data_IF_056027600008
#
_entry.id   IF_056027600008
#
_cell.length_a   1.000
_cell.length_b   1.000
_cell.length_c   1.000
_cell.angle_alpha   90.00
_cell.angle_beta   90.00
_cell.angle_gamma   90.00
#
_symmetry.space_group_name_H-M   'P 1'
#
loop_
_entity.id
_entity.type
_entity.pdbx_description
1 polymer ?
#
# COMPACT_ATOMS: atom_id res chain seq x y z
N UNK A 1 19.13 -2.89 43.58
CA UNK A 1 17.71 -2.18 43.98
C UNK A 1 16.89 -1.70 43.01
N UNK A 2 15.55 -2.67 42.66
CA UNK A 2 15.20 -4.39 43.65
C UNK A 2 15.00 -4.87 41.73
N UNK A 3 15.18 -6.38 42.17
CA UNK A 3 15.06 -7.35 43.06
C UNK A 3 13.57 -7.93 42.81
N UNK A 4 13.36 -9.08 42.85
CA UNK A 4 12.44 -9.90 42.72
C UNK A 4 12.22 -10.23 41.24
N UNK A 5 12.58 -11.36 40.29
CA UNK A 5 12.58 -12.46 40.89
C UNK A 5 11.35 -13.31 40.42
N UNK A 6 11.30 -14.50 39.83
CA UNK A 6 10.19 -16.10 40.03
C UNK A 6 9.35 -16.06 38.91
N UNK A 7 9.26 -17.06 38.39
CA UNK A 7 9.82 -17.93 37.36
C UNK A 7 9.42 -18.40 36.19
N UNK A 8 10.02 -19.09 35.09
CA UNK A 8 9.78 -19.81 34.08
C UNK A 8 9.98 -21.35 34.49
N UNK A 9 8.88 -22.25 34.38
CA UNK A 9 8.52 -23.72 34.25
C UNK A 9 8.53 -24.33 32.90
N UNK A 10 9.52 -24.59 32.55
CA UNK A 10 9.67 -25.72 31.42
C UNK A 10 9.46 -26.92 31.91
N UNK A 11 8.50 -27.93 31.75
CA UNK A 11 8.22 -29.08 32.02
C UNK A 11 8.56 -29.88 30.88
N UNK A 12 9.71 -30.81 31.01
CA UNK A 12 9.63 -31.95 29.86
C UNK A 12 9.35 -32.99 30.91
N UNK A 13 8.94 -33.66 30.27
CA UNK A 13 8.31 -35.53 30.47
C UNK A 13 9.66 -36.16 30.46
N UNK A 14 9.65 -36.82 31.42
CA UNK A 14 10.81 -38.27 31.76
C UNK A 14 9.55 -39.12 32.22
N UNK A 15 9.61 -40.40 31.82
CA UNK A 15 9.84 -42.12 32.43
C UNK A 15 10.63 -42.32 31.95
N UNK A 16 11.36 -43.47 32.76
CA UNK A 16 10.77 -44.50 34.02
C UNK A 16 12.13 -44.36 34.66
N UNK A 17 12.20 -44.91 35.95
CA UNK A 17 12.73 -46.50 36.42
C UNK A 17 12.27 -46.94 37.73
N UNK A 18 12.30 -48.22 36.92
CA UNK A 18 11.88 -49.66 38.34
C UNK A 18 13.35 -49.48 39.68
N UNK A 19 12.86 -49.88 40.52
CA UNK A 19 13.27 -49.42 41.89
C UNK A 19 13.09 -49.96 42.63
N UNK A 20 12.23 -51.64 43.28
CA UNK A 20 12.31 -52.53 44.31
C UNK A 20 13.75 -52.64 44.70
N UNK A 21 13.72 -52.62 45.79
CA UNK A 21 14.54 -53.30 46.39
C UNK A 21 13.93 -53.76 47.43
N UNK A 22 13.86 -55.07 47.83
CA UNK A 22 13.07 -56.03 48.92
C UNK A 22 14.38 -56.11 50.17
N UNK A 23 13.72 -55.97 51.09
CA UNK A 23 13.92 -56.22 52.65
C UNK A 23 12.41 -56.59 53.86
N UNK A 24 12.12 -57.19 54.67
CA UNK A 24 12.34 -58.83 54.65
C UNK A 24 12.16 -59.38 55.85
N UNK A 25 11.57 -60.72 55.74
CA UNK A 25 10.63 -61.83 56.20
C UNK A 25 9.63 -61.96 55.54
N UNK A 26 8.98 -63.30 56.52
CA UNK A 26 7.64 -63.88 56.74
C UNK A 26 7.69 -64.69 55.07
N UNK A 27 8.70 -65.21 54.57
CA UNK A 27 8.19 -66.23 53.10
C UNK A 27 7.16 -67.17 53.28
N UNK A 28 7.03 -67.52 54.67
CA UNK A 28 6.29 -68.88 55.29
C UNK A 28 4.60 -68.47 54.79
N UNK A 29 3.68 -66.83 55.26
CA UNK A 29 2.75 -67.08 55.13
C UNK A 29 2.19 -66.74 53.57
N UNK A 30 3.11 -66.00 52.83
CA UNK A 30 2.86 -65.85 51.36
C UNK A 30 2.54 -67.12 50.65
N UNK A 31 3.21 -68.20 50.86
CA UNK A 31 2.72 -69.08 50.25
C UNK A 31 1.11 -69.59 50.25
N UNK A 32 0.63 -69.13 51.79
CA UNK A 32 -0.85 -69.72 51.37
C UNK A 32 -1.87 -68.71 51.03
N UNK A 33 -1.61 -67.72 50.85
CA UNK A 33 -2.05 -66.41 50.75
C UNK A 33 -2.73 -66.56 48.83
N UNK A 34 -1.04 -66.95 48.37
CA UNK A 34 -1.03 -67.10 46.69
C UNK A 34 -1.82 -68.16 46.00
N UNK A 35 -1.74 -69.08 47.42
CA UNK A 35 -2.29 -70.17 46.78
C UNK A 35 -3.83 -69.89 46.83
N UNK A 36 -4.80 -69.53 47.77
CA UNK A 36 -5.89 -69.31 47.95
C UNK A 36 -6.29 -68.07 47.02
N UNK A 37 -5.79 -67.33 46.40
CA UNK A 37 -5.77 -66.44 45.70
C UNK A 37 -5.75 -66.77 43.84
N UNK A 38 -5.15 -67.88 43.99
CA UNK A 38 -4.90 -68.54 42.93
C UNK A 38 -6.28 -69.61 42.49
N UNK A 39 -6.79 -70.13 43.61
CA UNK A 39 -7.68 -70.77 43.63
C UNK A 39 -9.37 -70.15 43.88
N UNK A 40 -9.45 -69.21 44.90
CA UNK A 40 -10.55 -68.34 44.98
C UNK A 40 -11.34 -67.81 43.78
N UNK A 41 -10.64 -67.43 42.32
CA UNK A 41 -11.38 -67.47 41.27
C UNK A 41 -12.10 -68.65 40.43
N UNK A 42 -11.51 -69.78 40.93
CA UNK A 42 -12.72 -71.47 40.72
C UNK A 42 -13.96 -71.57 41.62
N UNK A 43 -13.82 -71.32 42.73
CA UNK A 43 -14.62 -71.60 43.53
C UNK A 43 -15.65 -70.42 44.45
N UNK A 44 -15.59 -69.21 43.64
CA UNK A 44 -16.44 -67.85 44.17
C UNK A 44 -17.52 -68.15 43.40
N UNK A 45 -18.10 -68.33 42.02
CA UNK A 45 -19.12 -68.36 41.88
C UNK A 45 -20.19 -69.02 42.19
N UNK A 46 -20.21 -70.69 42.91
CA UNK A 46 -21.23 -70.66 43.15
C UNK A 46 -21.57 -70.33 44.69
N UNK A 47 -20.44 -70.14 45.64
CA UNK A 47 -20.47 -70.20 47.50
C UNK A 47 -21.30 -68.91 47.29
N UNK A 48 -21.37 -67.20 46.40
CA UNK A 48 -21.70 -66.35 46.57
C UNK A 48 -23.00 -66.22 46.17
N UNK A 49 -23.43 -67.14 45.30
CA UNK A 49 -24.86 -67.65 45.18
C UNK A 49 -25.81 -68.36 46.27
N UNK A 50 -25.28 -69.11 46.57
CA UNK A 50 -26.08 -69.95 48.20
C UNK A 50 -26.04 -69.07 49.15
N UNK A 51 -25.24 -67.80 49.39
CA UNK A 51 -25.44 -66.77 50.32
C UNK A 51 -26.24 -65.35 50.47
N UNK A 52 -27.03 -64.78 48.94
CA UNK A 52 -27.46 -63.72 48.75
C UNK A 52 -26.54 -62.69 48.63
N UNK A 53 -25.25 -62.96 48.84
CA UNK A 53 -24.45 -61.37 48.86
C UNK A 53 -24.08 -61.17 47.65
N UNK A 54 -24.58 -59.94 47.45
CA UNK A 54 -24.58 -59.04 46.14
C UNK A 54 -23.22 -58.75 46.22
N UNK A 55 -22.92 -58.65 44.96
CA UNK A 55 -21.53 -58.88 44.95
C UNK A 55 -21.70 -57.40 44.81
N UNK A 56 -20.10 -56.53 45.54
CA UNK A 56 -19.78 -55.28 45.63
C UNK A 56 -19.36 -54.78 43.96
N UNK A 57 -18.55 -55.79 43.76
CA UNK A 57 -18.67 -55.28 42.15
C UNK A 57 -19.73 -55.02 41.77
N UNK A 58 -20.95 -55.50 41.08
CA UNK A 58 -22.11 -55.28 40.04
C UNK A 58 -22.50 -53.95 40.56
N UNK A 59 -22.70 -53.47 41.26
CA UNK A 59 -22.81 -52.36 41.99
C UNK A 59 -21.64 -50.79 41.90
N UNK A 60 -20.31 -51.50 42.11
CA UNK A 60 -19.39 -50.48 40.73
C UNK A 60 -19.50 -50.45 39.72
N UNK A 61 -19.52 -51.93 39.10
CA UNK A 61 -19.80 -52.02 37.39
C UNK A 61 -20.96 -51.04 36.76
N UNK A 62 -21.73 -50.90 37.31
CA UNK A 62 -22.82 -50.17 37.30
C UNK A 62 -23.03 -48.50 37.49
N UNK A 63 -21.67 -48.41 38.19
CA UNK A 63 -21.58 -46.66 38.39
C UNK A 63 -20.35 -46.68 37.01
N UNK A 64 -19.84 -47.26 36.65
CA UNK A 64 -18.78 -46.97 35.53
C UNK A 64 -19.43 -46.87 34.57
N UNK A 65 -20.49 -47.95 34.41
CA UNK A 65 -21.03 -47.37 32.97
C UNK A 65 -21.96 -46.21 32.70
N UNK A 66 -22.58 -46.04 33.75
CA UNK A 66 -23.26 -44.53 34.40
C UNK A 66 -22.04 -43.44 33.51
N UNK A 67 -20.75 -43.61 34.38
CA UNK A 67 -19.83 -42.61 34.02
C UNK A 67 -19.19 -42.30 32.82
N UNK A 68 -19.15 -43.17 32.30
CA UNK A 68 -18.93 -43.46 30.83
C UNK A 68 -19.78 -43.16 29.82
N UNK A 69 -20.84 -43.48 30.15
CA UNK A 69 -22.40 -43.02 29.28
C UNK A 69 -22.29 -41.18 29.69
N UNK A 70 -22.12 -40.87 30.37
CA UNK A 70 -21.74 -39.59 31.01
C UNK A 70 -20.63 -38.47 30.50
N UNK A 71 -20.00 -39.38 29.82
CA UNK A 71 -18.30 -38.86 29.44
C UNK A 71 -18.79 -38.73 28.07
N UNK A 72 -19.12 -40.12 27.43
CA UNK A 72 -19.68 -40.24 25.86
C UNK A 72 -20.29 -38.88 25.83
N UNK A 73 -22.01 -38.91 26.33
CA UNK A 73 -22.46 -37.41 26.05
C UNK A 73 -21.66 -36.23 26.56
N UNK A 74 -20.82 -36.10 27.34
CA UNK A 74 -19.88 -35.02 27.18
C UNK A 74 -18.81 -34.87 26.23
N UNK A 75 -18.71 -35.92 25.78
CA UNK A 75 -17.67 -35.54 24.37
C UNK A 75 -18.67 -35.38 23.43
N UNK A 76 -19.81 -35.46 22.92
CA UNK A 76 -20.80 -35.40 21.92
C UNK A 76 -21.24 -34.22 22.09
N UNK A 77 -21.69 -33.81 23.20
CA UNK A 77 -21.72 -32.01 23.57
C UNK A 77 -20.77 -31.05 23.18
N UNK A 78 -19.37 -31.11 23.23
CA UNK A 78 -18.16 -31.11 23.22
C UNK A 78 -18.04 -30.52 21.70
N UNK A 79 -18.34 -31.97 21.32
CA UNK A 79 -18.13 -32.12 19.34
C UNK A 79 -19.16 -30.99 18.74
N UNK A 80 -20.40 -31.02 19.32
CA UNK A 80 -21.32 -29.90 18.56
C UNK A 80 -20.90 -28.60 19.06
N UNK A 81 -20.39 -28.13 20.33
CA UNK A 81 -20.00 -27.14 20.94
C UNK A 81 -18.91 -26.62 19.76
N UNK A 82 -18.05 -28.01 19.41
CA UNK A 82 -16.89 -27.18 18.08
C UNK A 82 -17.40 -26.49 17.22
N UNK A 83 -18.38 -27.70 16.42
CA UNK A 83 -19.08 -27.70 15.40
C UNK A 83 -19.65 -26.08 15.24
N UNK A 84 -20.48 -25.86 16.32
CA UNK A 84 -20.79 -24.58 16.56
C UNK A 84 -19.99 -23.35 16.63
N UNK A 85 -18.89 -23.44 17.25
CA UNK A 85 -17.89 -22.17 17.55
C UNK A 85 -17.06 -22.29 16.17
N UNK A 86 -17.09 -23.05 15.17
CA UNK A 86 -15.87 -23.53 14.02
C UNK A 86 -17.18 -22.65 13.06
N UNK A 87 -17.91 -23.05 13.19
CA UNK A 87 -19.79 -22.52 12.39
C UNK A 87 -19.11 -20.60 12.49
N UNK A 88 -19.40 -20.65 13.50
CA UNK A 88 -19.89 -19.01 14.21
C UNK A 88 -18.43 -18.22 13.68
N UNK A 89 -17.05 -18.49 13.25
CA UNK A 89 -15.92 -18.17 13.40
C UNK A 89 -16.22 -17.77 11.73
N UNK A 90 -16.47 -19.18 11.41
CA UNK A 90 -16.74 -18.83 10.08
C UNK A 90 -17.41 -18.09 9.01
N UNK A 91 -18.37 -17.69 9.79
CA UNK A 91 -19.75 -16.37 9.51
C UNK A 91 -18.65 -15.39 9.76
N UNK A 92 -18.40 -15.04 10.90
CA UNK A 92 -17.38 -14.26 11.62
C UNK A 92 -16.62 -13.64 10.53
N UNK A 93 -15.36 -14.54 10.16
CA UNK A 93 -14.30 -13.83 8.69
C UNK A 93 -15.44 -13.98 7.18
N UNK A 94 -16.28 -14.36 7.24
CA UNK A 94 -17.34 -13.94 6.13
C UNK A 94 -17.78 -12.52 6.01
N UNK A 95 -18.96 -12.48 7.38
CA UNK A 95 -18.67 -11.12 7.95
C UNK A 95 -18.03 -10.00 7.48
N UNK A 96 -17.01 -9.89 8.47
CA UNK A 96 -15.64 -9.15 8.47
C UNK A 96 -14.80 -9.26 7.15
N UNK A 97 -14.45 -9.88 6.04
CA UNK A 97 -14.20 -9.73 4.62
C UNK A 97 -15.26 -9.29 3.70
N UNK A 98 -17.12 -9.17 4.00
CA UNK A 98 -17.60 -7.97 3.06
C UNK A 98 -17.65 -7.13 3.56
N UNK A 99 -17.83 -6.62 4.51
CA UNK A 99 -17.61 -5.48 5.50
C UNK A 99 -16.03 -4.86 5.17
N UNK A 100 -15.11 -5.09 4.90
CA UNK A 100 -13.99 -4.30 4.45
C UNK A 100 -14.25 -4.68 2.61
N UNK A 101 -14.76 -5.72 1.88
CA UNK A 101 -14.67 -5.12 0.80
C UNK A 101 -15.93 -3.90 0.64
N UNK A 102 -16.80 -3.95 1.07
CA UNK A 102 -18.27 -2.54 1.49
C UNK A 102 -17.05 -1.44 1.57
N UNK A 103 -16.73 -1.24 2.61
CA UNK A 103 -15.66 0.13 2.69
C UNK A 103 -14.73 0.45 1.56
N UNK A 104 -13.55 -0.70 1.20
CA UNK A 104 -12.87 -0.42 -0.01
C UNK A 104 -13.24 0.03 -0.78
N UNK A 105 -14.40 -0.25 -1.05
CA UNK A 105 -15.26 0.33 -2.81
C UNK A 105 -16.31 1.70 -2.21
N UNK A 106 -16.66 2.07 -1.08
CA UNK A 106 -16.95 3.49 -0.50
C UNK A 106 -15.61 4.18 -0.66
N UNK A 107 -14.72 3.82 -0.35
CA UNK A 107 -13.32 4.66 -0.35
C UNK A 107 -12.80 4.86 -1.65
N UNK A 108 -12.74 4.12 -2.69
CA UNK A 108 -12.82 4.18 -3.73
C UNK A 108 -13.81 5.25 -4.82
N UNK A 109 -14.84 5.15 -4.05
CA UNK A 109 -15.80 5.88 -4.77
C UNK A 109 -15.53 7.30 -4.44
N UNK A 110 -15.47 7.60 -3.08
CA UNK A 110 -14.88 9.43 -2.53
C UNK A 110 -13.72 9.62 -3.23
N UNK A 111 -12.61 8.84 -3.63
CA UNK A 111 -11.68 8.66 -4.41
C UNK A 111 -11.73 9.14 -5.45
N UNK A 112 -12.56 8.64 -6.49
CA UNK A 112 -13.07 8.75 -7.78
C UNK A 112 -13.68 10.45 -7.48
N UNK A 113 -14.44 10.44 -6.62
CA UNK A 113 -15.10 11.82 -6.43
C UNK A 113 -14.04 13.07 -6.66
N UNK A 114 -13.27 12.77 -5.37
CA UNK A 114 -12.35 13.59 -5.84
C UNK A 114 -11.33 14.06 -6.17
N UNK A 115 -10.83 13.42 -7.22
CA UNK A 115 -10.21 13.05 -8.39
C UNK A 115 -10.95 13.77 -9.37
N UNK A 116 -12.41 13.85 -9.64
CA UNK A 116 -12.91 14.30 -10.32
C UNK A 116 -13.11 16.20 -9.97
N UNK A 117 -12.94 16.07 -9.02
CA UNK A 117 -13.05 17.80 -8.49
C UNK A 117 -12.03 18.11 -8.74
N UNK A 118 -10.46 17.40 -8.25
CA UNK A 118 -9.28 18.35 -8.85
C UNK A 118 -9.43 18.06 -10.14
N UNK A 119 -9.69 17.33 -11.13
CA UNK A 119 -9.78 17.81 -12.61
C UNK A 119 -10.38 18.94 -13.02
N UNK A 120 -11.70 18.98 -12.18
CA UNK A 120 -12.74 20.16 -12.63
C UNK A 120 -11.92 21.46 -12.44
N UNK A 121 -11.05 21.31 -11.06
CA UNK A 121 -10.24 22.95 -10.73
C UNK A 121 -9.15 23.06 -11.44
N UNK A 122 -7.95 21.79 -11.72
CA UNK A 122 -7.36 22.31 -12.44
C UNK A 122 -7.55 22.42 -14.50
N UNK A 123 -8.73 22.68 -14.60
CA UNK A 123 -9.61 23.06 -16.10
C UNK A 123 -9.82 24.55 -16.11
N UNK A 124 -9.40 25.34 -14.63
CA UNK A 124 -9.69 26.36 -14.08
C UNK A 124 -8.35 27.41 -14.32
N UNK A 125 -8.04 28.51 -14.07
CA UNK A 125 -7.45 29.50 -13.89
C UNK A 125 -7.58 29.99 -11.99
N UNK A 126 -6.71 29.03 -10.77
CA UNK A 126 -7.32 29.42 -9.75
C UNK A 126 -6.58 28.58 -8.85
N UNK A 127 -6.91 28.76 -7.47
CA UNK A 127 -6.32 28.10 -5.98
C UNK A 127 -7.24 26.65 -6.51
N UNK A 128 -6.22 25.58 -6.22
CA UNK A 128 -7.32 24.14 -5.64
C UNK A 128 -6.48 23.01 -4.76
N UNK A 129 -6.13 24.46 -3.53
CA UNK A 129 -5.70 23.93 -2.44
C UNK A 129 -6.38 23.08 -1.95
N UNK A 130 -8.23 23.50 -2.09
CA UNK A 130 -9.27 22.48 -1.32
C UNK A 130 -9.40 20.97 -1.16
N UNK A 131 -9.42 20.64 -3.61
CA UNK A 131 -9.53 19.74 -4.01
C UNK A 131 -8.12 18.97 -3.96
N UNK A 132 -6.74 19.52 -3.63
CA UNK A 132 -5.78 18.65 -3.98
C UNK A 132 -5.97 18.07 -1.86
N UNK A 133 -6.20 18.73 -0.65
CA UNK A 133 -6.67 18.22 0.27
C UNK A 133 -7.52 17.21 0.70
N UNK A 134 -8.69 17.17 -0.08
CA UNK A 134 -9.69 16.46 -0.65
C UNK A 134 -9.18 15.36 -0.89
N UNK A 135 -8.59 15.07 -2.00
CA UNK A 135 -7.38 14.03 -3.06
C UNK A 135 -6.56 13.36 -1.56
N UNK A 136 -5.75 13.81 -0.80
CA UNK A 136 -5.15 13.43 0.02
C UNK A 136 -6.28 12.31 1.45
N UNK A 137 -6.99 13.53 1.95
CA UNK A 137 -8.33 12.56 2.62
C UNK A 137 -8.40 11.48 2.09
N UNK A 138 -9.30 11.64 0.99
CA UNK A 138 -9.85 10.69 0.08
C UNK A 138 -9.03 9.49 -0.08
N UNK A 139 -7.80 9.54 -0.24
CA UNK A 139 -6.48 8.28 -0.42
C UNK A 139 -5.77 8.18 0.42
N UNK A 140 -5.87 7.55 1.77
CA UNK A 140 -5.02 7.26 3.12
C UNK A 140 -3.60 6.81 2.50
N UNK A 141 -3.48 5.91 1.90
CA UNK A 141 -2.72 5.05 1.49
C UNK A 141 -2.03 6.01 -0.40
N UNK A 142 -1.44 7.11 -0.42
CA UNK A 142 -0.83 7.86 -1.52
C UNK A 142 0.34 7.07 -2.20
N UNK A 143 1.37 6.00 -1.02
CA UNK A 143 2.33 5.79 -1.73
C UNK A 143 3.16 6.13 -2.70
N UNK A 144 3.87 5.46 -4.08
CA UNK A 144 4.24 6.69 -4.84
C UNK A 144 3.72 7.99 -5.44
N UNK A 145 2.52 7.70 -4.96
CA UNK A 145 2.07 8.93 -5.76
C UNK A 145 1.92 10.35 -5.07
N UNK A 146 2.70 10.30 -3.46
CA UNK A 146 2.63 11.20 -2.68
C UNK A 146 3.46 11.98 -3.03
N UNK A 147 4.49 11.52 -3.95
CA UNK A 147 6.00 12.23 -4.68
C UNK A 147 5.21 12.79 -5.94
N UNK A 148 4.60 12.04 -6.37
CA UNK A 148 4.09 13.26 -7.54
C UNK A 148 2.94 14.10 -7.24
N UNK A 149 2.42 14.28 -6.38
CA UNK A 149 1.25 15.59 -5.87
C UNK A 149 1.76 16.25 -4.91
N UNK A 150 3.31 15.85 -4.35
CA UNK A 150 4.27 17.21 -3.83
C UNK A 150 4.73 18.63 -4.81
N UNK A 151 4.81 18.32 -5.82
CA UNK A 151 5.29 19.80 -6.79
C UNK A 151 3.64 20.63 -6.61
N UNK A 152 2.58 20.06 -6.72
CA UNK A 152 1.49 20.26 -6.77
C UNK A 152 1.26 21.61 -5.58
N UNK A 153 1.71 21.10 -4.61
CA UNK A 153 1.67 21.61 -3.32
C UNK A 153 1.72 23.20 -3.47
N UNK A 154 3.23 23.39 -3.76
CA UNK A 154 3.46 24.76 -3.87
C UNK A 154 2.81 26.06 -5.06
N UNK A 155 1.75 25.08 -5.60
CA UNK A 155 1.53 25.23 -6.95
C UNK A 155 -0.07 25.54 -6.61
N UNK A 156 -0.67 24.87 -5.73
CA UNK A 156 -2.25 24.71 -5.16
C UNK A 156 -2.41 26.38 -4.58
N UNK A 157 -1.90 27.10 -4.04
CA UNK A 157 -2.64 28.43 -3.81
C UNK A 157 -2.52 29.24 -5.08
N UNK A 158 -1.22 29.46 -5.58
CA UNK A 158 -1.71 30.26 -7.03
C UNK A 158 -2.36 29.78 -8.28
N UNK A 159 -3.10 28.37 -8.56
CA UNK A 159 -2.89 27.98 -9.15
C UNK A 159 -2.40 27.52 -10.51
N UNK A 160 -2.51 26.29 -11.57
CA UNK A 160 -1.42 26.68 -12.78
C UNK A 160 -2.26 26.96 -13.91
N UNK A 161 -1.60 27.31 -15.28
CA UNK A 161 -2.30 28.29 -16.02
C UNK A 161 -3.07 27.18 -16.96
N UNK A 162 -3.92 27.49 -17.56
CA UNK A 162 -4.60 27.22 -18.91
C UNK A 162 -3.92 26.97 -19.91
N UNK A 163 -4.11 25.84 -21.30
CA UNK A 163 -3.40 25.73 -21.95
C UNK A 163 -4.08 26.99 -23.32
N UNK A 164 -4.94 27.40 -22.63
CA UNK A 164 -5.35 29.00 -23.38
C UNK A 164 -4.64 30.28 -23.14
N UNK A 165 -4.14 30.36 -21.90
CA UNK A 165 -3.66 31.32 -20.89
C UNK A 165 -2.09 31.00 -21.50
N UNK A 166 -1.32 29.87 -21.57
CA UNK A 166 -0.03 29.30 -21.88
C UNK A 166 0.27 30.09 -23.58
N UNK A 167 -0.86 29.74 -24.16
CA UNK A 167 -0.68 30.17 -25.71
C UNK A 167 -0.94 31.39 -25.28
N UNK A 168 -1.85 32.67 -25.02
CA UNK A 168 -1.69 34.08 -24.86
C UNK A 168 -0.28 34.67 -24.31
N UNK A 169 0.03 34.13 -23.08
CA UNK A 169 1.42 34.38 -23.17
C UNK A 169 2.79 34.06 -23.98
N UNK A 170 2.73 33.13 -24.57
CA UNK A 170 3.72 32.44 -25.26
C UNK A 170 3.54 33.80 -26.25
N UNK A 171 2.72 33.88 -26.84
CA UNK A 171 2.59 35.11 -27.88
C UNK A 171 3.06 36.31 -27.59
N UNK A 172 2.65 36.84 -26.45
CA UNK A 172 3.39 37.91 -26.49
C UNK A 172 4.88 38.17 -26.09
N UNK A 173 5.49 36.78 -25.51
CA UNK A 173 6.81 36.79 -25.32
C UNK A 173 7.47 36.20 -27.00
N UNK A 174 6.71 35.58 -27.85
CA UNK A 174 7.04 35.64 -28.95
C UNK A 174 7.39 36.84 -29.73
N UNK A 175 6.57 37.29 -29.59
CA UNK A 175 6.65 38.65 -30.00
C UNK A 175 7.55 39.85 -29.69
N UNK A 176 7.74 39.37 -28.11
CA UNK A 176 8.80 40.13 -27.84
C UNK A 176 10.46 39.44 -27.84
N UNK A 177 10.54 38.11 -28.42
CA UNK A 177 11.98 37.55 -28.64
C UNK A 177 12.17 38.26 -30.33
N UNK A 178 10.89 38.25 -31.10
CA UNK A 178 10.73 38.64 -32.36
C UNK A 178 11.60 40.63 -32.65
N UNK A 179 11.03 40.92 -31.71
CA UNK A 179 11.24 42.45 -31.44
C UNK A 179 12.79 42.45 -31.04
N UNK A 180 13.60 42.07 -30.11
CA UNK A 180 14.65 41.60 -30.00
C UNK A 180 15.82 40.97 -31.05
N UNK A 181 15.80 40.10 -31.93
CA UNK A 181 16.20 39.18 -32.91
C UNK A 181 16.32 40.49 -33.96
N UNK A 182 14.90 41.86 -34.23
CA UNK A 182 15.27 42.44 -35.33
C UNK A 182 16.23 43.47 -34.90
N UNK A 183 16.23 43.80 -33.32
CA UNK A 183 16.71 44.90 -32.79
C UNK A 183 18.72 44.84 -32.61
N UNK A 184 18.99 43.29 -33.07
CA UNK A 184 20.02 42.65 -33.02
C UNK A 184 21.26 43.22 -34.73
N UNK A 185 20.21 43.53 -35.54
CA UNK A 185 20.41 43.47 -36.77
C UNK A 185 21.49 44.54 -37.62
N UNK A 186 20.59 45.92 -37.13
CA UNK A 186 21.10 46.86 -38.02
C UNK A 186 22.68 47.95 -37.98
N UNK A 187 23.72 47.05 -37.01
CA UNK A 187 24.75 47.57 -36.99
C UNK A 187 25.83 47.21 -37.77
N UNK A 188 25.64 45.70 -37.68
CA UNK A 188 26.56 44.87 -38.42
C UNK A 188 26.92 44.99 -39.82
N UNK A 189 25.30 44.69 -40.91
CA UNK A 189 25.38 44.77 -42.19
C UNK A 189 25.76 45.92 -42.51
N UNK A 190 25.16 47.12 -42.32
CA UNK A 190 25.46 48.74 -42.43
C UNK A 190 26.92 48.82 -42.13
N UNK A 191 27.91 48.79 -41.21
CA UNK A 191 29.37 48.37 -41.15
C UNK A 191 30.07 47.37 -42.12
N UNK A 192 28.95 46.79 -42.77
CA UNK A 192 30.00 46.18 -43.89
C UNK A 192 29.38 46.70 -45.31
N UNK A 193 28.62 47.51 -45.46
CA UNK A 193 28.01 48.00 -46.86
C UNK A 193 28.96 49.40 -46.81
N UNK A 194 29.09 49.87 -45.42
CA UNK A 194 30.00 51.05 -45.44
C UNK A 194 31.65 50.94 -45.84
N UNK A 195 31.89 49.54 -46.16
CA UNK A 195 33.27 49.47 -46.75
C UNK A 195 34.55 49.90 -46.06
N UNK A 196 34.26 50.30 -44.69
CA UNK A 196 35.99 50.99 -43.71
C UNK A 196 36.48 49.56 -43.44
N UNK A 197 37.34 48.51 -43.82
CA UNK A 197 38.12 47.52 -43.20
C UNK A 197 39.13 48.28 -42.07
N UNK A 198 38.68 47.79 -40.69
CA UNK A 198 39.64 48.54 -39.86
C UNK A 198 40.75 47.47 -40.10
N UNK A 199 41.69 47.80 -40.51
CA UNK A 199 42.97 46.73 -40.09
C UNK A 199 43.31 46.37 -38.57
N UNK A 200 43.65 44.95 -38.95
CA UNK A 200 43.62 44.00 -37.85
C UNK A 200 42.62 43.47 -37.37
N UNK A 201 41.68 43.51 -37.45
CA UNK A 201 40.25 42.45 -37.30
C UNK A 201 39.79 41.24 -37.76
N UNK A 202 40.95 40.17 -37.95
CA UNK A 202 39.91 39.02 -38.53
C UNK A 202 38.67 38.79 -38.43
N UNK A 203 38.39 38.25 -39.33
CA UNK A 203 36.19 38.03 -39.25
C UNK A 203 36.34 37.49 -38.08
N UNK A 204 36.07 37.44 -36.94
CA UNK A 204 35.40 36.54 -36.50
C UNK A 204 34.23 35.82 -36.29
N UNK A 205 34.81 34.41 -36.24
CA UNK A 205 34.43 33.06 -36.79
C UNK A 205 32.81 33.16 -37.68
N UNK A 206 32.44 32.94 -38.67
CA UNK A 206 31.26 31.83 -38.58
C UNK A 206 30.76 30.90 -37.84
N UNK A 207 30.00 31.73 -36.64
CA UNK A 207 29.31 30.92 -35.47
C UNK A 207 28.57 30.47 -36.90
N UNK A 208 28.36 28.67 -36.22
CA UNK A 208 27.06 28.27 -36.77
C UNK A 208 26.06 29.07 -37.02
N UNK A 209 24.72 29.16 -37.59
CA UNK A 209 23.76 30.12 -37.52
C UNK A 209 22.85 29.34 -36.25
N UNK A 210 22.89 30.05 -35.70
CA UNK A 210 22.46 29.69 -34.30
C UNK A 210 20.75 30.56 -35.07
N UNK A 211 20.11 29.38 -34.29
CA UNK A 211 18.96 29.36 -34.75
C UNK A 211 17.86 30.31 -34.43
N UNK A 212 17.03 31.71 -35.48
CA UNK A 212 16.71 32.78 -34.81
C UNK A 212 15.56 32.28 -33.78
N UNK A 213 15.56 33.15 -32.48
CA UNK A 213 14.66 33.26 -31.38
C UNK A 213 13.48 33.08 -31.71
N UNK A 214 13.05 33.73 -33.11
CA UNK A 214 11.53 33.90 -34.02
C UNK A 214 11.27 32.62 -34.47
N UNK A 215 12.35 31.74 -35.17
CA UNK A 215 11.94 30.88 -35.82
C UNK A 215 11.61 29.89 -34.97
N UNK A 216 12.14 29.65 -33.77
CA UNK A 216 11.81 28.19 -32.61
C UNK A 216 10.46 29.06 -32.03
N UNK A 217 10.32 30.10 -31.98
CA UNK A 217 8.71 30.58 -31.39
C UNK A 217 7.93 30.79 -32.38
N UNK A 218 7.79 30.55 -33.46
CA UNK A 218 7.22 30.00 -34.29
C UNK A 218 6.89 28.74 -34.37
N UNK A 219 7.56 27.71 -34.46
CA UNK A 219 7.43 26.58 -34.49
C UNK A 219 6.87 26.01 -32.75
N UNK A 220 6.94 26.54 -31.58
CA UNK A 220 6.86 26.44 -30.64
C UNK A 220 4.65 26.87 -30.34
N UNK A 221 4.60 28.11 -31.29
CA UNK A 221 3.39 28.76 -31.27
C UNK A 221 2.35 27.33 -32.21
N UNK A 222 2.95 26.30 -33.23
CA UNK A 222 2.38 25.51 -34.09
C UNK A 222 2.57 23.92 -33.11
N UNK A 223 3.36 24.25 -32.07
CA UNK A 223 3.17 23.01 -31.16
C UNK A 223 2.20 23.30 -30.14
N UNK A 224 1.88 23.99 -29.84
CA UNK A 224 0.78 24.68 -28.82
C UNK A 224 0.16 25.30 -29.54
N UNK A 225 -0.48 25.24 -30.73
CA UNK A 225 -1.51 24.87 -31.46
C UNK A 225 -2.35 23.62 -31.77
N UNK A 226 -1.29 22.81 -31.78
CA UNK A 226 -1.72 21.19 -31.87
C UNK A 226 -2.16 20.66 -30.27
N UNK A 227 -2.27 21.71 -28.68
CA UNK A 227 -2.16 21.01 -27.63
C UNK A 227 -0.70 20.05 -26.81
N UNK A 228 0.39 20.59 -27.67
CA UNK A 228 1.43 19.80 -27.50
C UNK A 228 2.53 20.01 -26.66
N UNK A 229 2.21 20.40 -25.42
CA UNK A 229 3.16 20.92 -24.54
C UNK A 229 4.69 20.38 -24.14
N UNK A 230 4.68 19.26 -24.31
CA UNK A 230 5.75 18.64 -24.17
C UNK A 230 7.19 18.61 -25.15
N UNK A 231 6.49 19.17 -26.44
CA UNK A 231 7.22 19.42 -27.86
C UNK A 231 7.20 20.62 -27.83
N UNK A 232 6.52 21.78 -27.43
CA UNK A 232 6.86 23.10 -27.05
C UNK A 232 8.00 23.21 -26.36
N UNK A 233 8.04 22.47 -24.76
CA UNK A 233 9.38 23.26 -23.79
C UNK A 233 10.19 22.44 -24.32
N UNK A 234 10.16 21.27 -25.38
CA UNK A 234 12.09 20.80 -26.24
C UNK A 234 12.37 21.51 -27.31
N UNK A 235 11.78 22.20 -27.90
CA UNK A 235 12.04 23.25 -29.18
C UNK A 235 12.61 24.20 -28.15
N UNK A 236 12.15 24.88 -27.29
CA UNK A 236 12.79 26.09 -26.05
C UNK A 236 14.15 25.27 -25.34
N UNK A 237 14.31 24.38 -25.47
CA UNK A 237 15.22 23.76 -24.69
C UNK A 237 16.68 23.52 -25.51
N UNK A 238 16.74 23.84 -26.87
CA UNK A 238 17.62 24.61 -27.47
C UNK A 238 18.16 25.86 -27.71
N UNK A 239 17.38 26.61 -26.91
CA UNK A 239 17.63 28.26 -26.82
C UNK A 239 18.58 28.41 -25.98
N UNK A 240 19.39 29.34 -26.24
CA UNK A 240 20.63 30.02 -24.79
C UNK A 240 20.41 31.05 -25.02
N UNK A 241 21.28 31.99 -23.60
CA UNK A 241 21.20 33.12 -23.80
C UNK A 241 20.36 34.11 -23.31
N UNK A 242 19.89 35.29 -23.32
CA UNK A 242 19.13 35.98 -22.81
C UNK A 242 17.67 35.90 -23.41
N UNK A 243 17.47 35.23 -24.42
CA UNK A 243 16.13 34.61 -25.11
C UNK A 243 16.07 33.29 -24.27
N UNK A 244 16.40 32.33 -23.49
CA UNK A 244 15.94 31.25 -22.79
C UNK A 244 15.87 32.07 -21.58
N UNK A 245 16.90 33.09 -20.97
CA UNK A 245 16.36 33.32 -19.98
C UNK A 245 14.80 34.05 -19.70
N UNK A 246 14.39 34.97 -20.99
CA UNK A 246 12.69 35.54 -21.05
C UNK A 246 12.34 34.72 -21.20
N UNK A 247 12.46 32.98 -21.52
CA UNK A 247 10.88 32.25 -22.09
C UNK A 247 10.95 31.30 -20.64
N UNK A 248 12.35 31.19 -20.00
CA UNK A 248 12.20 30.03 -18.31
C UNK A 248 10.97 30.46 -17.45
N UNK A 249 10.44 31.66 -17.03
CA UNK A 249 8.93 31.55 -16.42
C UNK A 249 8.20 30.89 -17.19
N UNK A 250 7.53 31.03 -18.37
CA UNK A 250 6.85 30.68 -19.23
C UNK A 250 7.08 28.81 -19.33
N UNK A 251 8.17 28.36 -19.65
CA UNK A 251 9.11 27.08 -19.79
C UNK A 251 8.33 26.63 -18.21
N UNK A 252 8.60 27.19 -17.15
CA UNK A 252 8.07 26.52 -15.88
C UNK A 252 6.38 26.44 -15.43
N UNK A 253 6.15 27.01 -16.05
CA UNK A 253 4.48 26.79 -16.04
C UNK A 253 4.09 25.95 -16.75
N UNK A 254 4.55 25.73 -17.82
CA UNK A 254 4.16 24.65 -19.02
C UNK A 254 4.86 23.17 -18.26
N UNK A 255 5.84 23.45 -17.36
CA UNK A 255 6.19 22.05 -16.59
C UNK A 255 5.59 21.82 -15.39
N UNK A 256 4.43 22.36 -14.89
CA UNK A 256 3.84 22.45 -13.80
C UNK A 256 2.56 21.94 -14.55
N UNK A 257 2.25 22.65 -15.35
CA UNK A 257 1.28 22.01 -16.41
C UNK A 257 1.10 20.45 -16.51
N UNK A 258 2.65 19.95 -17.05
CA UNK A 258 2.69 18.74 -17.75
C UNK A 258 2.86 17.48 -16.70
N UNK A 259 3.00 18.56 -15.17
CA UNK A 259 3.65 17.32 -13.67
C UNK A 259 2.15 17.58 -13.51
N UNK A 260 1.08 18.41 -13.82
CA UNK A 260 -0.49 17.93 -12.98
C UNK A 260 -1.30 17.48 -13.71
N UNK A 261 -1.22 17.15 -15.29
CA UNK A 261 -1.97 15.88 -15.89
C UNK A 261 -1.60 14.94 -15.71
N UNK A 262 -0.11 14.37 -15.78
CA UNK A 262 0.41 13.20 -15.31
C UNK A 262 0.00 13.11 -13.62
N UNK A 263 0.15 13.86 -13.00
CA UNK A 263 -0.35 13.05 -11.54
C UNK A 263 -1.91 12.68 -11.61
N UNK A 264 -2.56 13.27 -12.23
CA UNK A 264 -4.59 13.51 -12.46
C UNK A 264 -4.49 11.67 -13.20
N UNK A 265 -3.88 11.65 -14.15
CA UNK A 265 -3.32 10.69 -14.87
C UNK A 265 -3.32 9.01 -14.18
N UNK A 266 -1.88 9.03 -13.41
CA UNK A 266 -1.52 8.34 -11.87
C UNK A 266 -2.69 7.95 -11.35
N UNK A 267 -3.53 9.04 -10.85
CA UNK A 267 -4.08 8.67 -10.15
C UNK A 267 -5.47 8.10 -10.54
N UNK A 268 -6.28 8.01 -11.28
CA UNK A 268 -7.02 7.81 -12.53
C UNK A 268 -6.71 6.24 -12.05
N UNK A 269 -5.17 5.95 -12.77
CA UNK A 269 -4.78 4.99 -13.24
C UNK A 269 -4.66 4.09 -11.55
N UNK A 270 -4.76 4.16 -10.54
CA UNK A 270 -4.21 3.80 -9.70
C UNK A 270 -6.17 3.57 -8.40
N UNK A 271 -6.73 4.22 -9.10
CA UNK A 271 -8.32 4.05 -8.63
C UNK A 271 -9.37 3.28 -9.82
N UNK A 272 -8.56 3.41 -11.06
CA UNK A 272 -9.27 2.22 -11.99
C UNK A 272 -8.72 0.92 -10.64
N UNK A 273 -7.32 0.79 -10.77
CA UNK A 273 -6.59 -1.04 -10.24
C UNK A 273 -7.41 -0.98 -9.29
N UNK A 274 -7.53 -0.42 -7.98
CA UNK A 274 -8.19 -0.81 -7.01
C UNK A 274 -9.92 -0.91 -6.93
N UNK A 275 -10.89 -0.45 -8.21
CA UNK A 275 -11.59 -0.94 -8.58
C UNK A 275 -12.01 -2.10 -9.36
N UNK A 276 -10.71 -2.40 -10.15
CA UNK A 276 -10.58 -3.61 -10.97
C UNK A 276 -10.34 -4.84 -9.71
N UNK A 277 -10.08 -5.12 -8.73
CA UNK A 277 -10.02 -5.94 -7.83
C UNK A 277 -11.24 -6.94 -7.38
N UNK A 278 -11.42 -7.86 -7.14
CA UNK A 278 -12.51 -8.55 -6.82
C UNK A 278 -12.64 -9.02 -5.44
#
# INVERSE_FOLDING_TARGET
>A
MSGDDQPSLTQAGTAPKSGYRAAGGTTTMAAVALVAALTSAFWSPPLFKLLHLRTPGAAADARQDVDIGRLNQSVADLERKLADVNANLAKAQQDTASARAGQTAAESRVGLLALVQLQAALRRPGPFDVELALVRAANRDLGPLAAALEPLDKLAPSGILVGSQLRTEFNELADELTRRDYKVIPIAWMNSLLGRPTPGVEPAGVFPPVERASVLADRVKEKLANNDLAAAVNELASMSGDAAALVEPWVNEVRARIAADAAIVKLGDRIAATLSRP
#
